data_IF_213924015925
#
_entry.id   IF_213924015925
#
_cell.length_a   1.000
_cell.length_b   1.000
_cell.length_c   1.000
_cell.angle_alpha   90.00
_cell.angle_beta   90.00
_cell.angle_gamma   90.00
#
_symmetry.space_group_name_H-M   'P 1'
#
loop_
_entity.id
_entity.type
_entity.pdbx_description
1 polymer ?
#
# COMPACT_ATOMS: atom_id res chain seq x y z
N UNK A 1 -52.90 28.91 -60.37
CA UNK A 1 -52.75 27.82 -61.44
C UNK A 1 -52.19 27.04 -60.86
N UNK A 2 -52.70 25.58 -61.84
CA UNK A 2 -51.99 24.25 -61.74
C UNK A 2 -51.63 23.77 -60.34
N UNK A 3 -52.78 23.23 -59.57
CA UNK A 3 -53.30 21.36 -60.04
C UNK A 3 -51.70 20.58 -59.83
N UNK A 4 -52.13 19.37 -58.63
CA UNK A 4 -52.62 18.11 -58.78
C UNK A 4 -51.54 16.83 -59.02
N UNK A 5 -50.98 15.74 -57.92
CA UNK A 5 -51.95 14.78 -58.30
C UNK A 5 -50.75 14.08 -57.03
N UNK A 6 -51.64 13.52 -56.26
CA UNK A 6 -51.76 11.86 -55.81
C UNK A 6 -50.77 11.40 -55.24
N UNK A 7 -51.35 10.62 -54.12
CA UNK A 7 -51.79 9.14 -53.80
C UNK A 7 -52.15 8.62 -52.40
N UNK A 8 -52.94 8.29 -51.97
CA UNK A 8 -53.50 7.82 -50.60
C UNK A 8 -54.34 6.09 -50.55
N UNK A 9 -54.15 5.92 -49.52
CA UNK A 9 -53.98 4.32 -49.51
C UNK A 9 -53.43 2.91 -48.87
N UNK A 10 -53.31 2.54 -47.80
CA UNK A 10 -54.30 2.01 -46.85
C UNK A 10 -53.91 0.91 -45.59
N UNK A 11 -53.70 1.05 -44.53
CA UNK A 11 -55.56 0.23 -43.64
C UNK A 11 -55.16 -1.04 -43.85
N UNK A 12 -54.39 -1.23 -42.41
CA UNK A 12 -55.09 -2.77 -41.76
C UNK A 12 -54.20 -3.95 -42.38
N UNK A 13 -52.96 -4.11 -41.28
CA UNK A 13 -53.82 -5.73 -40.19
C UNK A 13 -52.67 -5.82 -38.71
N UNK A 14 -53.61 -6.14 -37.90
CA UNK A 14 -53.25 -6.36 -36.78
C UNK A 14 -52.80 -8.01 -36.71
N UNK A 15 -51.76 -8.47 -36.11
CA UNK A 15 -51.55 -9.93 -35.64
C UNK A 15 -50.78 -9.59 -33.77
N UNK A 16 -51.34 -9.92 -32.94
CA UNK A 16 -50.87 -10.70 -31.61
C UNK A 16 -49.59 -10.43 -31.27
N UNK A 17 -49.24 -9.38 -30.07
CA UNK A 17 -48.19 -9.97 -29.56
C UNK A 17 -48.29 -9.86 -28.02
N UNK A 18 -48.85 -11.00 -27.46
CA UNK A 18 -49.36 -11.21 -26.14
C UNK A 18 -48.15 -12.37 -25.75
N UNK A 19 -48.24 -12.64 -24.41
CA UNK A 19 -47.03 -13.15 -24.21
C UNK A 19 -45.45 -13.45 -23.82
N UNK A 20 -44.49 -12.75 -23.51
CA UNK A 20 -43.75 -13.30 -22.65
C UNK A 20 -43.49 -12.41 -21.42
N UNK A 21 -44.11 -12.52 -20.53
CA UNK A 21 -43.37 -12.29 -19.28
C UNK A 21 -43.02 -13.27 -18.57
N UNK A 22 -41.43 -13.29 -18.86
CA UNK A 22 -40.61 -14.25 -18.09
C UNK A 22 -39.59 -13.18 -17.62
N UNK A 23 -40.33 -13.31 -16.25
CA UNK A 23 -39.28 -13.49 -14.81
C UNK A 23 -37.71 -13.28 -15.67
N UNK A 24 -37.16 -12.24 -15.55
CA UNK A 24 -35.96 -11.53 -15.19
C UNK A 24 -35.97 -11.94 -14.13
N UNK A 25 -35.62 -13.09 -13.39
CA UNK A 25 -34.76 -13.39 -12.23
C UNK A 25 -33.22 -12.24 -12.56
N UNK A 26 -33.08 -11.32 -12.39
CA UNK A 26 -31.94 -10.73 -12.64
C UNK A 26 -31.20 -11.24 -11.32
N UNK A 27 -31.04 -12.50 -11.38
CA UNK A 27 -29.67 -13.20 -10.57
C UNK A 27 -28.41 -12.01 -10.90
N UNK A 28 -28.67 -11.31 -9.48
CA UNK A 28 -27.36 -10.19 -8.98
C UNK A 28 -26.15 -11.39 -8.89
N UNK A 29 -25.30 -11.33 -9.97
CA UNK A 29 -24.28 -11.65 -9.31
C UNK A 29 -23.63 -11.25 -8.46
N UNK A 30 -23.40 -10.82 -7.35
CA UNK A 30 -23.14 -10.38 -6.72
C UNK A 30 -21.04 -10.85 -6.88
N UNK A 31 -20.46 -10.56 -7.95
CA UNK A 31 -19.23 -10.33 -7.79
C UNK A 31 -18.41 -9.46 -6.33
N UNK A 32 -18.72 -10.36 -5.50
CA UNK A 32 -17.94 -10.09 -4.22
C UNK A 32 -16.45 -9.67 -5.22
N UNK A 33 -16.16 -9.09 -5.01
CA UNK A 33 -14.87 -8.63 -4.64
C UNK A 33 -14.00 -9.75 -4.23
N UNK A 34 -12.61 -10.60 -4.60
CA UNK A 34 -12.12 -12.15 -3.76
C UNK A 34 -12.11 -11.17 -2.42
N UNK A 35 -12.33 -11.35 -1.02
CA UNK A 35 -11.78 -11.32 -0.18
C UNK A 35 -10.28 -11.30 -0.15
N UNK A 36 -9.49 -10.39 0.58
CA UNK A 36 -8.44 -9.93 0.52
C UNK A 36 -8.12 -11.50 1.71
N UNK A 37 -6.95 -11.85 1.11
CA UNK A 37 -6.47 -13.56 1.98
C UNK A 37 -6.86 -13.50 3.18
N UNK A 38 -6.67 -11.88 4.20
CA UNK A 38 -6.59 -12.20 5.41
C UNK A 38 -8.34 -12.02 5.63
N UNK A 39 -8.40 -11.54 5.07
CA UNK A 39 -10.19 -11.26 5.60
C UNK A 39 -11.22 -12.77 5.11
N UNK A 40 -10.81 -13.40 3.91
CA UNK A 40 -10.77 -14.78 3.87
C UNK A 40 -10.73 -16.00 4.74
N UNK A 41 -9.45 -15.54 5.29
CA UNK A 41 -8.59 -16.67 5.88
C UNK A 41 -8.80 -16.37 7.73
N UNK A 42 -9.32 -14.96 7.89
CA UNK A 42 -10.03 -14.38 9.33
C UNK A 42 -11.11 -15.02 9.70
N UNK A 43 -11.85 -15.04 8.88
CA UNK A 43 -13.60 -16.17 9.17
C UNK A 43 -13.32 -17.62 8.39
N UNK A 44 -12.13 -18.10 8.10
CA UNK A 44 -12.12 -19.30 7.76
C UNK A 44 -12.44 -20.53 8.55
N UNK A 45 -12.72 -21.52 7.89
CA UNK A 45 -13.61 -22.73 9.03
C UNK A 45 -12.36 -23.47 9.93
N UNK A 46 -12.60 -23.74 11.33
CA UNK A 46 -11.41 -24.26 12.26
C UNK A 46 -12.13 -25.65 11.96
N UNK A 47 -13.32 -26.23 11.82
CA UNK A 47 -13.76 -27.19 12.13
C UNK A 47 -13.35 -28.49 10.41
N UNK A 48 -13.14 -29.32 11.07
CA UNK A 48 -13.09 -30.90 10.04
C UNK A 48 -13.71 -31.83 10.50
N UNK A 49 -14.34 -32.35 9.56
CA UNK A 49 -14.91 -33.90 10.49
C UNK A 49 -15.78 -33.85 11.74
N UNK A 50 -16.72 -32.74 11.78
CA UNK A 50 -17.31 -32.45 12.76
C UNK A 50 -16.72 -32.05 14.49
N UNK A 51 -14.99 -31.80 14.38
CA UNK A 51 -13.61 -31.72 15.31
C UNK A 51 -13.16 -30.35 14.82
N UNK A 52 -13.49 -29.90 15.75
CA UNK A 52 -13.12 -27.95 15.87
C UNK A 52 -11.72 -27.68 16.53
N UNK A 53 -10.91 -27.56 15.31
CA UNK A 53 -9.39 -27.01 15.98
C UNK A 53 -8.96 -25.82 16.44
N UNK A 54 -9.66 -24.99 16.50
CA UNK A 54 -9.81 -23.67 17.05
C UNK A 54 -8.88 -23.29 17.91
N UNK A 55 -8.66 -24.44 18.70
CA UNK A 55 -7.61 -23.93 20.15
C UNK A 55 -6.21 -23.88 19.40
N UNK A 56 -6.04 -25.07 18.65
CA UNK A 56 -4.56 -25.16 18.13
C UNK A 56 -4.37 -24.91 16.52
N UNK A 57 -5.10 -24.15 16.04
CA UNK A 57 -4.96 -23.76 14.85
C UNK A 57 -5.92 -22.75 14.23
N UNK A 58 -5.35 -21.69 13.45
CA UNK A 58 -5.82 -20.55 12.71
C UNK A 58 -5.54 -21.08 11.33
N UNK A 59 -6.44 -20.51 10.40
CA UNK A 59 -6.75 -20.61 8.97
C UNK A 59 -5.39 -19.83 8.51
N UNK A 60 -5.72 -18.39 8.81
CA UNK A 60 -4.36 -17.65 8.19
C UNK A 60 -3.01 -17.62 9.06
N UNK A 61 -2.46 -17.80 9.87
CA UNK A 61 -1.48 -18.29 10.52
C UNK A 61 -0.79 -19.91 9.55
N UNK A 62 -1.69 -20.52 9.95
CA UNK A 62 -1.27 -21.63 9.06
C UNK A 62 -0.75 -21.47 7.73
N UNK A 63 -1.78 -20.69 7.04
CA UNK A 63 -1.52 -20.42 5.48
C UNK A 63 0.04 -19.13 5.17
N UNK A 64 0.12 -18.27 6.44
CA UNK A 64 1.20 -17.92 6.47
C UNK A 64 2.38 -18.56 6.93
N UNK A 65 3.04 -19.26 7.44
CA UNK A 65 3.61 -20.25 8.21
C UNK A 65 4.34 -20.87 7.02
N UNK A 66 3.63 -21.25 5.89
CA UNK A 66 3.62 -22.52 4.67
C UNK A 66 3.85 -22.30 3.20
N UNK A 67 4.97 -22.06 2.94
CA UNK A 67 4.37 -21.80 1.51
C UNK A 67 4.28 -22.26 0.70
N UNK A 68 4.32 -24.20 0.78
CA UNK A 68 4.04 -25.50 0.28
C UNK A 68 2.36 -25.44 0.61
N UNK A 69 2.09 -25.00 1.05
CA UNK A 69 0.47 -24.98 1.51
C UNK A 69 -0.04 -23.95 0.87
N UNK A 70 0.15 -22.29 1.03
CA UNK A 70 -0.28 -21.35 -0.40
C UNK A 70 -0.11 -21.72 -1.47
N UNK A 71 1.19 -22.76 -1.79
CA UNK A 71 1.15 -23.05 -3.58
C UNK A 71 -0.05 -24.05 -4.06
N UNK A 72 -0.13 -25.23 -2.71
CA UNK A 72 -1.16 -26.29 -3.39
C UNK A 72 -2.49 -26.01 -2.77
N UNK A 73 -2.80 -25.23 -1.88
CA UNK A 73 -4.33 -24.72 -1.52
C UNK A 73 -5.13 -23.19 -1.98
N UNK A 74 -4.28 -22.52 -1.95
CA UNK A 74 -4.07 -21.06 -2.24
C UNK A 74 -5.13 -20.04 -0.96
N UNK A 75 -6.08 -20.04 -1.07
CA UNK A 75 -6.90 -19.16 0.07
C UNK A 75 -7.93 -20.18 1.07
N UNK A 76 -8.48 -21.75 0.56
CA UNK A 76 -8.84 -22.59 0.52
C UNK A 76 -8.60 -22.97 1.85
N UNK A 77 -9.47 -22.38 2.90
CA UNK A 77 -9.72 -22.38 4.37
C UNK A 77 -10.13 -23.53 4.72
N UNK A 78 -10.73 -24.69 3.79
CA UNK A 78 -11.18 -26.20 4.02
C UNK A 78 -10.33 -27.18 3.93
N UNK A 79 -9.27 -26.62 2.92
CA UNK A 79 -8.01 -27.55 2.27
C UNK A 79 -7.13 -26.97 3.57
N UNK A 80 -6.93 -26.03 3.83
CA UNK A 80 -5.81 -25.67 4.75
C UNK A 80 -6.39 -26.75 6.85
N UNK A 81 -7.46 -26.41 6.65
CA UNK A 81 -7.69 -27.39 8.29
C UNK A 81 -7.76 -28.92 7.70
N UNK A 82 -8.17 -29.05 6.72
CA UNK A 82 -8.15 -30.56 6.22
C UNK A 82 -6.70 -31.32 5.75
N UNK A 83 -5.62 -30.21 5.90
CA UNK A 83 -4.16 -30.74 5.66
C UNK A 83 -3.76 -30.86 7.25
N UNK A 84 -4.05 -30.27 7.82
CA UNK A 84 -3.59 -29.85 9.10
C UNK A 84 -4.34 -31.04 10.15
N UNK A 85 -5.20 -31.36 9.82
CA UNK A 85 -6.01 -32.53 10.66
C UNK A 85 -5.35 -33.67 10.42
N UNK A 86 -5.23 -33.97 8.69
CA UNK A 86 -4.72 -35.20 8.41
C UNK A 86 -2.75 -35.31 8.39
N UNK A 87 -2.17 -34.08 8.38
CA UNK A 87 -1.11 -34.16 8.15
C UNK A 87 -0.30 -33.33 9.33
N UNK A 88 -0.60 -32.06 9.17
CA UNK A 88 -0.37 -30.75 9.81
C UNK A 88 0.70 -31.24 11.01
N UNK A 89 -0.50 -31.70 11.95
CA UNK A 89 -0.17 -32.36 13.56
C UNK A 89 0.84 -32.95 13.44
N UNK A 90 0.88 -34.51 12.76
CA UNK A 90 2.04 -35.17 12.28
C UNK A 90 3.54 -34.69 12.09
N UNK A 91 3.53 -33.61 11.24
CA UNK A 91 4.71 -33.20 10.95
C UNK A 91 5.11 -32.40 11.86
N UNK A 92 4.20 -31.86 13.12
CA UNK A 92 4.51 -30.95 14.20
C UNK A 92 4.50 -29.59 13.42
N UNK A 93 3.72 -29.00 12.24
CA UNK A 93 3.55 -27.77 12.31
C UNK A 93 2.88 -27.26 12.96
N UNK A 94 3.33 -25.74 13.61
CA UNK A 94 2.80 -25.02 14.27
C UNK A 94 1.55 -24.21 13.36
N UNK A 95 0.17 -24.23 13.64
CA UNK A 95 -0.69 -23.50 13.06
C UNK A 95 -1.59 -22.27 13.98
N UNK A 96 -1.34 -22.54 14.88
CA UNK A 96 -2.21 -21.38 16.05
C UNK A 96 -1.23 -19.92 16.51
N UNK A 97 -0.11 -19.58 15.89
CA UNK A 97 0.47 -18.96 15.82
C UNK A 97 1.42 -18.33 14.62
N UNK A 98 1.96 -17.28 14.49
CA UNK A 98 3.00 -17.87 13.70
C UNK A 98 4.39 -18.02 14.29
N UNK A 99 5.20 -18.44 13.19
CA UNK A 99 6.41 -19.37 14.12
C UNK A 99 7.28 -18.48 13.26
N UNK A 100 8.21 -18.14 14.21
CA UNK A 100 9.73 -17.49 14.19
C UNK A 100 9.52 -16.24 13.42
N UNK A 101 10.32 -15.17 13.59
CA UNK A 101 10.39 -13.79 12.10
C UNK A 101 10.42 -14.38 10.77
N UNK A 102 9.22 -14.86 10.49
CA UNK A 102 9.39 -14.78 9.51
C UNK A 102 10.52 -13.90 8.26
N UNK A 103 11.12 -15.00 7.32
CA UNK A 103 12.05 -13.68 6.48
C UNK A 103 11.44 -13.07 5.80
N UNK A 104 10.07 -13.53 5.63
CA UNK A 104 9.00 -12.97 4.38
C UNK A 104 8.31 -11.94 4.89
N UNK A 105 7.16 -11.15 4.58
CA UNK A 105 5.97 -10.81 4.79
C UNK A 105 4.98 -11.70 3.75
N UNK A 106 3.68 -11.95 4.00
CA UNK A 106 2.77 -11.82 2.78
C UNK A 106 1.63 -10.73 2.95
N UNK A 107 1.77 -9.87 1.89
CA UNK A 107 0.72 -8.59 1.85
C UNK A 107 -0.26 -8.48 0.72
N UNK A 108 -1.37 -7.94 0.93
CA UNK A 108 -1.99 -8.05 -0.61
C UNK A 108 -0.87 -6.93 -1.09
N UNK A 109 -1.28 -6.99 -2.73
CA UNK A 109 -0.78 -6.39 -4.06
C UNK A 109 -1.67 -6.21 -5.10
N UNK A 110 -2.48 -4.96 -5.10
CA UNK A 110 -3.16 -4.52 -5.83
C UNK A 110 -4.40 -5.08 -5.77
N UNK A 111 -5.61 -5.39 -6.61
CA UNK A 111 -6.72 -5.65 -5.68
C UNK A 111 -7.29 -6.89 -5.80
N UNK A 112 -6.67 -7.67 -6.21
CA UNK A 112 -6.73 -9.30 -6.36
C UNK A 112 -5.33 -10.08 -6.06
N UNK A 113 -4.13 -9.28 -5.98
CA UNK A 113 -3.11 -10.52 -5.72
C UNK A 113 -3.03 -10.24 -4.23
N UNK A 114 -1.29 -11.49 -3.53
CA UNK A 114 -0.71 -11.08 -2.72
C UNK A 114 0.85 -11.22 -3.27
N UNK A 115 1.97 -10.86 -2.76
CA UNK A 115 2.88 -11.13 -2.72
C UNK A 115 3.94 -11.10 -1.50
N UNK A 116 4.76 -12.00 -1.52
CA UNK A 116 5.60 -12.46 -0.58
C UNK A 116 7.22 -11.40 -0.87
N UNK A 117 7.26 -10.23 0.27
CA UNK A 117 8.29 -9.51 0.85
C UNK A 117 9.42 -9.77 1.49
N UNK A 118 10.34 -9.81 1.40
CA UNK A 118 11.88 -10.66 2.42
C UNK A 118 11.99 -9.41 3.76
N UNK A 119 11.82 -9.70 4.94
CA UNK A 119 12.10 -9.02 5.69
C UNK A 119 13.36 -7.64 5.97
N UNK A 120 14.16 -8.35 4.94
CA UNK A 120 15.37 -7.48 4.72
C UNK A 120 16.18 -8.28 3.07
N UNK A 121 16.21 -7.11 2.43
CA UNK A 121 17.28 -6.75 1.20
C UNK A 121 17.75 -5.28 0.90
N UNK A 122 17.77 -5.32 2.19
CA UNK A 122 18.69 -3.60 1.86
C UNK A 122 20.18 -4.14 2.51
N UNK A 123 20.96 -2.62 1.85
CA UNK A 123 22.53 -2.73 2.53
C UNK A 123 23.10 -1.41 2.95
N UNK A 124 23.60 -0.97 3.42
CA UNK A 124 24.20 0.40 3.74
C UNK A 124 24.83 0.88 2.45
N UNK A 125 25.22 0.39 1.25
CA UNK A 125 25.59 1.08 0.74
C UNK A 125 27.49 1.21 0.38
N UNK A 126 28.34 0.67 1.72
CA UNK A 126 29.03 0.66 1.96
C UNK A 126 29.71 1.44 2.78
N UNK A 127 28.71 2.67 3.45
CA UNK A 127 29.03 3.43 4.70
C UNK A 127 29.93 2.76 5.94
N UNK A 128 30.82 3.89 6.50
CA UNK A 128 31.56 3.64 7.63
C UNK A 128 30.41 3.47 8.54
N UNK A 129 30.56 3.11 9.79
CA UNK A 129 30.14 3.39 10.95
C UNK A 129 29.85 4.88 11.12
N UNK A 130 30.72 5.82 11.28
CA UNK A 130 30.86 7.45 11.23
C UNK A 130 30.06 7.95 10.39
N UNK A 131 30.11 7.42 9.27
CA UNK A 131 28.97 8.32 8.04
C UNK A 131 27.59 7.79 8.73
N UNK A 132 27.32 6.43 8.66
CA UNK A 132 26.07 5.66 8.94
C UNK A 132 25.27 6.73 10.17
N UNK A 133 26.02 6.54 10.96
CA UNK A 133 25.82 7.77 12.63
C UNK A 133 25.19 9.27 12.34
N UNK A 134 26.17 9.30 11.08
CA UNK A 134 25.76 10.86 10.38
C UNK A 134 23.96 10.78 9.97
N UNK A 135 24.32 9.92 8.78
CA UNK A 135 23.06 9.87 8.08
C UNK A 135 21.93 9.17 8.82
N UNK A 136 21.98 8.84 9.54
CA UNK A 136 20.51 8.42 10.55
C UNK A 136 20.40 9.35 11.26
N UNK A 137 21.60 10.44 11.69
CA UNK A 137 20.94 11.36 12.91
C UNK A 137 19.95 12.03 11.64
N UNK A 138 20.40 12.49 10.29
CA UNK A 138 19.30 13.40 9.56
C UNK A 138 18.29 12.64 9.16
N UNK A 139 18.22 11.11 9.00
CA UNK A 139 16.87 10.45 8.71
C UNK A 139 15.73 10.42 10.01
N UNK A 140 16.69 10.24 11.04
CA UNK A 140 15.55 10.61 12.04
C UNK A 140 14.96 11.91 12.51
N UNK A 141 15.56 12.90 12.15
CA UNK A 141 15.27 14.20 12.42
C UNK A 141 14.01 14.53 11.54
N UNK A 142 14.00 13.53 9.90
CA UNK A 142 13.33 13.74 9.48
C UNK A 142 12.09 13.37 8.90
N UNK A 143 12.40 11.75 10.32
CA UNK A 143 11.05 10.85 10.63
C UNK A 143 10.42 11.77 11.66
N UNK A 144 11.26 11.98 12.79
CA UNK A 144 10.41 12.71 14.10
C UNK A 144 9.60 13.98 13.64
N UNK A 145 9.66 14.86 12.85
CA UNK A 145 8.96 16.14 11.76
C UNK A 145 7.91 15.45 11.13
N UNK A 146 7.99 13.97 10.56
CA UNK A 146 6.95 13.55 9.93
C UNK A 146 5.57 13.28 10.84
N UNK A 147 6.34 12.35 11.41
CA UNK A 147 5.39 11.59 12.75
C UNK A 147 4.80 13.03 13.45
N UNK A 148 5.35 13.69 13.96
CA UNK A 148 5.05 14.96 14.69
C UNK A 148 3.75 15.73 13.88
N UNK A 149 4.41 15.85 12.85
CA UNK A 149 3.00 17.04 12.12
C UNK A 149 1.51 15.45 11.75
N UNK A 150 1.96 14.55 11.73
CA UNK A 150 0.78 13.22 12.14
C UNK A 150 0.05 13.66 13.21
N UNK A 151 0.69 13.60 14.38
CA UNK A 151 0.07 13.71 15.30
C UNK A 151 -0.20 14.96 15.72
N UNK A 152 0.31 16.11 15.35
CA UNK A 152 -0.20 17.33 15.52
C UNK A 152 -1.60 17.63 14.75
N UNK A 153 -1.71 16.90 13.61
CA UNK A 153 -3.29 16.73 13.07
C UNK A 153 -4.49 15.96 13.69
N UNK A 154 -3.87 14.61 14.32
CA UNK A 154 -5.04 14.26 15.27
C UNK A 154 -5.39 15.12 16.74
N UNK A 155 -4.05 15.98 17.24
CA UNK A 155 -4.53 16.90 18.43
C UNK A 155 -5.46 18.20 18.48
N UNK A 156 -5.40 18.75 17.32
CA UNK A 156 -5.90 20.07 16.99
C UNK A 156 -7.76 19.61 17.26
N UNK A 157 -8.05 18.39 17.44
CA UNK A 157 -9.18 17.82 17.59
C UNK A 157 -9.38 18.05 19.17
N UNK A 158 -8.76 18.29 19.99
CA UNK A 158 -8.88 18.19 21.33
C UNK A 158 -9.33 19.47 22.38
N UNK A 159 -8.50 20.77 21.51
CA UNK A 159 -8.59 21.61 22.26
C UNK A 159 -9.47 22.60 21.36
N UNK A 160 -10.48 22.20 20.59
CA UNK A 160 -11.71 23.72 20.12
C UNK A 160 -12.97 23.18 20.55
N UNK A 161 -13.02 22.11 21.53
CA UNK A 161 -14.65 21.57 22.60
C UNK A 161 -15.21 21.71 23.62
N UNK A 162 -14.51 22.87 23.47
CA UNK A 162 -15.38 23.93 24.84
C UNK A 162 -15.94 24.98 25.01
N UNK A 163 -17.15 25.13 23.97
CA UNK A 163 -18.21 25.72 24.26
C UNK A 163 -19.79 25.34 23.45
N UNK A 164 -20.54 24.89 24.54
CA UNK A 164 -22.10 24.81 24.23
C UNK A 164 -22.86 23.42 23.22
N UNK A 165 -23.15 22.92 23.85
CA UNK A 165 -24.49 22.19 23.61
C UNK A 165 -25.13 22.25 22.45
N UNK A 166 -25.89 21.39 21.52
CA UNK A 166 -26.59 20.67 20.90
C UNK A 166 -26.51 19.53 19.89
N UNK A 167 -27.52 19.06 19.93
CA UNK A 167 -27.85 18.17 18.84
C UNK A 167 -27.71 18.33 17.17
N UNK A 168 -27.16 17.35 16.55
CA UNK A 168 -27.45 16.67 15.56
C UNK A 168 -26.22 16.29 14.23
N UNK A 169 -26.28 14.74 14.62
CA UNK A 169 -25.28 14.47 13.77
C UNK A 169 -25.06 14.51 12.38
N UNK A 170 -23.75 15.51 11.78
CA UNK A 170 -23.49 15.17 10.36
C UNK A 170 -22.23 14.92 10.90
N UNK A 171 -21.75 13.22 10.14
CA UNK A 171 -20.31 12.37 10.23
C UNK A 171 -19.19 13.39 9.71
N UNK A 172 -18.82 14.34 9.65
CA UNK A 172 -17.62 14.96 8.83
C UNK A 172 -16.59 14.19 9.11
N UNK A 173 -15.79 13.33 8.02
CA UNK A 173 -15.25 12.18 8.11
C UNK A 173 -13.42 13.41 7.90
N UNK A 174 -12.75 13.51 8.84
CA UNK A 174 -11.46 14.21 8.89
C UNK A 174 -10.60 12.82 8.97
N UNK A 175 -9.65 13.28 8.15
CA UNK A 175 -8.81 11.91 7.53
C UNK A 175 -7.27 11.68 8.01
N UNK A 176 -7.09 10.59 8.68
CA UNK A 176 -6.12 10.28 9.24
C UNK A 176 -4.77 10.55 8.29
N UNK A 177 -3.45 10.65 8.45
CA UNK A 177 -2.51 10.28 7.64
C UNK A 177 -2.21 9.33 7.03
N UNK A 178 -2.08 9.00 5.99
CA UNK A 178 -1.71 7.33 5.89
C UNK A 178 0.04 7.29 5.59
N UNK A 179 0.40 5.89 6.15
CA UNK A 179 1.59 5.38 5.91
C UNK A 179 2.00 6.06 4.55
N UNK A 180 1.27 5.66 3.35
CA UNK A 180 1.77 5.80 1.65
C UNK A 180 2.20 7.62 1.75
N UNK A 181 0.99 8.23 2.82
CA UNK A 181 1.66 9.85 2.41
C UNK A 181 2.58 9.92 3.82
N UNK A 182 3.11 9.24 4.67
CA UNK A 182 4.18 9.74 4.82
C UNK A 182 5.33 9.34 4.31
N UNK A 183 5.31 8.33 2.99
CA UNK A 183 6.66 7.56 2.07
C UNK A 183 6.46 8.62 1.69
N UNK A 184 5.47 9.30 0.71
CA UNK A 184 5.44 10.03 -0.55
C UNK A 184 6.09 11.10 0.29
N UNK A 185 5.78 12.21 1.46
CA UNK A 185 6.58 12.71 1.83
C UNK A 185 7.89 12.58 1.97
N UNK A 186 8.41 11.85 2.62
CA UNK A 186 9.87 11.50 2.88
C UNK A 186 10.59 11.27 1.37
N UNK A 187 10.27 10.92 0.74
CA UNK A 187 10.25 10.37 -1.32
C UNK A 187 10.88 11.81 -1.34
N UNK A 188 9.49 13.16 -1.18
CA UNK A 188 10.12 14.56 -1.86
C UNK A 188 11.32 15.20 -1.06
N UNK A 189 11.14 14.75 -0.02
CA UNK A 189 12.08 15.09 1.09
C UNK A 189 13.66 15.31 0.69
N UNK A 190 13.97 13.49 0.42
CA UNK A 190 14.83 12.62 0.34
C UNK A 190 14.83 13.32 -1.74
N UNK A 191 14.66 13.72 -2.20
CA UNK A 191 14.67 14.57 -3.70
C UNK A 191 14.96 15.74 -3.82
N UNK A 192 14.64 16.57 -2.39
CA UNK A 192 15.29 17.89 -2.15
C UNK A 192 16.50 18.04 -2.00
N UNK A 193 16.98 16.56 -1.42
CA UNK A 193 18.31 16.78 -0.99
C UNK A 193 19.44 16.37 -2.22
N UNK A 194 19.10 15.28 -3.25
CA UNK A 194 19.26 14.86 -4.33
C UNK A 194 19.25 15.88 -5.32
N UNK A 195 18.22 17.06 -5.33
CA UNK A 195 18.44 18.61 -6.12
C UNK A 195 19.33 18.96 -5.94
N UNK A 196 20.22 19.23 -4.62
CA UNK A 196 20.93 19.71 -4.23
C UNK A 196 22.36 19.58 -4.50
N UNK A 197 22.15 18.22 -4.76
CA UNK A 197 23.90 17.27 -5.24
C UNK A 197 23.71 17.12 -6.67
N UNK A 198 24.95 16.45 -6.60
CA UNK A 198 25.28 16.02 -8.17
C UNK A 198 25.10 14.47 -8.28
N UNK A 199 24.42 14.50 -9.73
CA UNK A 199 24.05 12.79 -9.60
C UNK A 199 25.45 12.30 -10.47
N UNK A 200 25.76 11.22 -9.64
CA UNK A 200 27.24 10.82 -10.46
C UNK A 200 27.44 8.78 -9.78
N UNK A 201 27.73 8.47 -10.42
CA UNK A 201 28.25 6.52 -10.41
C UNK A 201 29.69 6.51 -9.96
N UNK A 202 30.27 7.58 -10.14
CA UNK A 202 31.71 7.66 -9.73
C UNK A 202 32.16 7.43 -8.30
N UNK A 203 32.96 7.03 -7.31
CA UNK A 203 33.39 7.59 -6.05
C UNK A 203 32.49 6.17 -5.44
N UNK A 204 32.90 6.43 -4.09
CA UNK A 204 32.68 5.18 -2.77
C UNK A 204 30.96 6.06 -2.14
N UNK A 205 30.85 7.49 -2.33
CA UNK A 205 29.70 7.89 -1.75
C UNK A 205 28.46 7.88 -1.78
N UNK A 206 28.00 8.16 -3.72
CA UNK A 206 26.98 8.44 -4.47
C UNK A 206 26.21 7.22 -4.21
N UNK A 207 26.31 6.19 -3.95
CA UNK A 207 25.32 5.01 -3.75
C UNK A 207 25.00 5.03 -2.24
N UNK A 208 25.13 6.09 -1.23
CA UNK A 208 25.22 5.93 0.31
C UNK A 208 23.89 7.13 0.68
N UNK A 209 23.69 6.89 1.53
CA UNK A 209 22.35 7.50 2.14
C UNK A 209 23.46 8.98 3.15
N UNK A 210 24.35 8.55 2.75
CA UNK A 210 25.69 9.87 3.79
C UNK A 210 25.71 10.73 2.26
N UNK A 211 26.11 10.47 1.16
CA UNK A 211 26.30 10.92 0.10
C UNK A 211 25.24 12.10 -0.27
N UNK A 212 24.07 11.50 -0.12
CA UNK A 212 22.59 12.31 -0.08
C UNK A 212 22.76 13.29 0.28
N UNK A 213 22.39 12.79 2.24
CA UNK A 213 21.93 13.68 3.01
C UNK A 213 23.62 15.00 3.18
N UNK A 214 24.74 14.37 3.17
CA UNK A 214 25.82 15.06 3.78
C UNK A 214 26.97 15.47 2.15
N UNK A 215 27.23 13.96 1.55
CA UNK A 215 27.84 14.32 0.72
C UNK A 215 27.89 15.37 -0.28
N UNK A 216 26.42 15.84 -1.15
CA UNK A 216 26.14 16.38 -1.65
C UNK A 216 26.30 15.42 -3.52
N UNK A 217 26.48 13.91 -3.64
CA UNK A 217 26.80 13.64 -4.45
C UNK A 217 25.68 12.19 -3.91
N UNK A 218 24.50 11.78 -5.39
CA UNK A 218 24.08 10.91 -5.41
C UNK A 218 23.67 10.30 -6.55
N UNK A 219 22.61 9.03 -6.28
CA UNK A 219 22.52 8.41 -7.90
C UNK A 219 20.89 7.47 -7.05
N UNK A 220 20.52 6.12 -7.84
CA UNK A 220 19.15 5.68 -7.56
C UNK A 220 19.42 4.58 -6.43
N UNK A 221 20.57 4.32 -6.23
CA UNK A 221 21.11 3.32 -5.35
C UNK A 221 21.19 4.23 -3.77
N UNK A 222 21.45 5.79 -3.91
CA UNK A 222 21.71 6.63 -2.65
C UNK A 222 20.77 7.13 -2.33
N UNK A 223 19.91 7.69 -3.59
CA UNK A 223 18.48 8.06 -2.62
C UNK A 223 17.71 7.14 -2.56
N UNK A 224 17.45 5.91 -3.11
CA UNK A 224 16.76 4.97 -2.13
C UNK A 224 17.18 4.26 -0.98
N UNK A 225 18.73 4.33 -0.71
CA UNK A 225 19.28 3.83 0.54
C UNK A 225 18.54 5.06 1.56
N UNK A 226 18.95 6.57 1.36
CA UNK A 226 18.44 7.92 2.35
C UNK A 226 16.90 7.77 2.48
N UNK A 227 15.88 7.26 1.79
CA UNK A 227 14.26 6.82 2.02
C UNK A 227 14.62 5.57 2.80
N UNK A 228 14.99 5.01 2.68
CA UNK A 228 15.15 3.76 3.54
C UNK A 228 15.02 3.74 4.93
N UNK A 229 16.56 4.77 5.40
CA UNK A 229 16.54 4.97 6.38
C UNK A 229 15.40 5.78 7.45
N UNK A 230 14.84 6.78 6.54
CA UNK A 230 13.40 7.71 6.91
C UNK A 230 13.10 6.28 7.46
N UNK A 231 12.28 5.78 6.42
CA UNK A 231 11.69 4.36 6.62
C UNK A 231 11.75 3.59 8.33
N UNK A 232 13.00 3.33 8.21
CA UNK A 232 13.13 2.45 9.47
C UNK A 232 12.74 3.36 10.66
N UNK A 233 13.05 4.65 10.70
CA UNK A 233 12.35 5.39 11.51
C UNK A 233 11.14 5.82 11.67
N UNK A 234 10.11 5.94 10.82
CA UNK A 234 8.82 5.63 10.42
C UNK A 234 8.17 4.21 11.28
N UNK A 235 9.34 3.36 11.06
CA UNK A 235 8.47 1.73 11.94
C UNK A 235 7.98 1.40 10.29
N UNK A 236 8.18 1.40 8.95
CA UNK A 236 7.74 1.12 7.84
C UNK A 236 8.48 0.03 7.39
N UNK A 237 8.28 -0.87 7.27
CA UNK A 237 8.92 -2.03 6.66
C UNK A 237 9.30 -1.74 5.00
N UNK A 238 10.74 -1.91 4.68
CA UNK A 238 10.76 -1.97 3.29
C UNK A 238 11.98 -2.78 2.74
N UNK A 239 11.90 -2.77 1.32
CA UNK A 239 13.31 -4.04 0.47
C UNK A 239 13.65 -2.50 -0.42
N UNK A 240 15.26 -2.65 -0.65
CA UNK A 240 15.63 -2.26 -1.43
C UNK A 240 15.69 -3.21 -2.93
N UNK A 241 14.81 -2.76 -4.00
CA UNK A 241 14.45 -3.09 -5.35
C UNK A 241 15.73 -2.71 -6.04
N UNK A 242 15.98 -3.96 -7.14
CA UNK A 242 16.89 -3.83 -7.69
C UNK A 242 18.59 -3.05 -7.34
N UNK A 243 18.79 -3.56 -5.89
CA UNK A 243 19.89 -3.18 -5.57
C UNK A 243 20.87 -3.50 -6.08
N UNK A 244 21.95 -2.92 -6.31
CA UNK A 244 23.26 -2.96 -6.70
C UNK A 244 22.92 -3.54 -7.99
N UNK A 245 21.93 -3.27 -8.70
CA UNK A 245 22.15 -3.43 -10.29
C UNK A 245 21.64 -2.15 -10.95
N UNK A 246 22.12 -2.24 -12.41
CA UNK A 246 22.33 -0.90 -13.05
C UNK A 246 20.42 -0.20 -14.15
N UNK A 247 19.94 -0.47 -13.03
CA UNK A 247 18.01 -0.56 -13.40
C UNK A 247 18.10 0.69 -11.93
N UNK A 248 16.61 1.45 -12.54
CA UNK A 248 16.10 1.76 -11.49
C UNK A 248 15.96 1.44 -10.24
N UNK A 249 16.34 2.11 -9.38
CA UNK A 249 16.07 2.01 -7.78
C UNK A 249 14.96 2.56 -7.00
N UNK A 250 14.01 1.68 -5.98
CA UNK A 250 13.32 2.09 -5.13
C UNK A 250 13.12 1.42 -3.89
N UNK A 251 12.31 1.81 -2.81
CA UNK A 251 12.02 1.08 -1.77
C UNK A 251 10.62 0.65 -2.24
N UNK A 252 10.23 -0.93 -2.12
CA UNK A 252 9.07 -1.85 -1.73
C UNK A 252 8.90 -1.70 -0.27
N UNK A 253 7.46 -1.38 0.16
CA UNK A 253 7.16 -0.83 1.45
C UNK A 253 5.78 -1.61 1.78
N UNK A 254 5.85 -1.83 3.11
CA UNK A 254 4.49 -1.99 4.18
C UNK A 254 3.89 -1.32 3.93
N UNK A 255 2.88 -0.67 3.55
CA UNK A 255 1.92 0.34 4.19
C UNK A 255 0.91 0.51 4.13
N UNK A 256 -0.21 1.24 5.16
CA UNK A 256 -1.69 0.63 5.30
C UNK A 256 -1.77 -1.06 5.62
N UNK A 257 -0.95 -1.85 5.88
CA UNK A 257 -1.54 -3.23 5.38
C UNK A 257 -1.19 -3.79 4.60
N UNK A 258 -0.96 -3.20 3.19
CA UNK A 258 -0.71 -4.06 2.24
C UNK A 258 0.59 -3.30 1.10
N UNK A 259 1.45 -4.22 -0.17
CA UNK A 259 2.30 -3.42 -0.80
C UNK A 259 2.39 -2.23 -1.03
N UNK A 260 3.34 -1.49 -1.11
CA UNK A 260 3.44 -0.42 -1.74
C UNK A 260 4.88 -0.05 -2.47
N UNK A 261 5.46 1.18 -3.13
CA UNK A 261 6.16 1.47 -3.21
C UNK A 261 6.29 3.32 -2.72
N UNK A 262 7.58 3.30 -2.80
CA UNK A 262 8.05 4.98 -2.40
C UNK A 262 9.81 4.88 -3.15
N UNK A 263 9.67 5.66 -4.09
CA UNK A 263 10.52 5.99 -5.28
C UNK A 263 10.99 7.78 -4.42
N UNK A 264 11.72 7.98 -4.29
CA UNK A 264 12.65 9.99 -3.99
C UNK A 264 12.61 10.43 -5.69
N UNK A 265 12.92 9.68 -6.59
CA UNK A 265 13.22 10.34 -7.85
C UNK A 265 11.84 10.62 -8.57
N UNK A 266 10.81 10.08 -8.56
CA UNK A 266 9.58 10.19 -8.76
C UNK A 266 8.77 11.34 -7.44
N UNK A 267 9.64 11.62 -6.49
CA UNK A 267 9.04 12.61 -5.43
C UNK A 267 7.87 11.64 -4.87
N UNK A 268 7.55 10.62 -4.91
CA UNK A 268 6.12 9.62 -4.88
C UNK A 268 6.41 8.48 -4.09
N UNK A 269 5.05 8.04 -3.67
CA UNK A 269 4.37 6.69 -3.13
C UNK A 269 3.27 6.34 -3.80
N UNK A 270 3.19 4.91 -3.89
CA UNK A 270 1.51 4.47 -4.22
C UNK A 270 1.61 3.23 -3.32
N UNK A 271 0.60 2.53 -3.34
CA UNK A 271 -0.11 1.18 -3.38
C UNK A 271 0.53 0.22 -4.26
N UNK A 272 0.35 -1.37 -4.15
CA UNK A 272 0.79 -1.99 -4.86
C UNK A 272 2.54 -2.11 -6.16
N UNK A 273 2.25 -2.29 -6.93
CA UNK A 273 3.77 -2.79 -7.70
C UNK A 273 4.10 -0.97 -7.95
N UNK A 274 5.63 -0.89 -8.60
CA UNK A 274 6.26 0.37 -8.84
C UNK A 274 5.42 0.52 -10.38
N UNK A 275 5.54 1.92 -11.50
CA UNK A 275 5.16 1.91 -12.06
C UNK A 275 5.89 1.14 -13.56
N UNK A 276 7.46 0.82 -13.09
CA UNK A 276 8.56 -0.14 -13.68
C UNK A 276 8.41 -1.64 -13.57
N UNK A 277 7.40 -1.68 -12.35
CA UNK A 277 6.94 -3.15 -12.36
C UNK A 277 5.57 -3.15 -12.89
N UNK A 278 4.57 -2.57 -13.69
CA UNK A 278 3.82 -2.76 -14.29
C UNK A 278 2.21 -1.98 -13.17
N UNK A 279 2.76 -1.31 -12.25
CA UNK A 279 2.19 -0.62 -11.45
C UNK A 279 1.40 0.61 -11.74
N UNK A 280 0.44 0.85 -11.58
CA UNK A 280 -0.60 1.97 -11.82
C UNK A 280 -0.04 3.27 -11.31
N UNK A 281 0.29 4.11 -12.28
CA UNK A 281 1.17 5.62 -11.79
C UNK A 281 -0.04 6.58 -11.40
N UNK A 282 -1.22 6.32 -12.17
CA UNK A 282 -2.13 7.54 -11.93
C UNK A 282 -2.26 7.53 -10.31
N UNK A 283 -2.41 6.39 -9.75
CA UNK A 283 -2.65 6.13 -7.94
C UNK A 283 -1.43 6.77 -7.20
N UNK A 284 -0.21 7.62 -7.90
CA UNK A 284 0.75 7.74 -7.08
C UNK A 284 0.45 8.89 -6.17
N UNK A 285 0.88 8.84 -4.94
CA UNK A 285 0.68 9.60 -4.06
C UNK A 285 1.90 10.63 -4.02
N UNK A 286 1.97 11.82 -4.89
CA UNK A 286 3.10 12.79 -4.70
C UNK A 286 3.58 13.68 -3.58
N UNK A 287 4.85 13.48 -3.71
CA UNK A 287 4.88 14.72 -2.45
C UNK A 287 4.27 16.45 -2.81
N UNK A 288 4.31 16.88 -4.06
CA UNK A 288 3.38 17.67 -4.28
C UNK A 288 1.89 17.78 -3.66
N UNK A 289 1.30 16.90 -3.37
CA UNK A 289 -0.35 16.44 -3.38
C UNK A 289 -0.07 16.66 -1.93
N UNK A 290 0.85 16.27 -1.07
CA UNK A 290 0.35 15.94 0.26
C UNK A 290 1.37 16.91 1.32
N UNK A 291 2.33 17.98 0.67
CA UNK A 291 3.47 18.49 1.20
C UNK A 291 2.91 19.37 2.44
N UNK A 292 1.22 20.02 2.16
CA UNK A 292 0.36 20.86 2.65
C UNK A 292 0.11 20.38 4.18
N UNK A 293 -0.29 18.72 3.96
CA UNK A 293 -0.05 17.84 5.28
C UNK A 293 0.94 17.80 6.76
N UNK A 294 1.95 17.91 6.40
CA UNK A 294 3.73 18.06 6.71
C UNK A 294 4.05 19.37 7.16
N UNK A 295 3.92 20.18 6.39
CA UNK A 295 4.24 21.79 6.43
C UNK A 295 3.17 22.07 7.89
N UNK A 296 4.32 23.12 9.02
CA UNK A 296 3.54 24.28 9.68
C UNK A 296 2.92 25.01 9.25
N UNK A 297 2.13 25.55 9.16
CA UNK A 297 1.04 26.26 8.26
C UNK A 297 2.14 27.81 8.38
N UNK A 298 2.83 28.45 7.13
CA UNK A 298 3.36 29.00 7.08
C UNK A 298 2.12 29.99 6.69
N UNK A 299 1.22 31.14 6.82
CA UNK A 299 0.69 31.54 6.26
C UNK A 299 1.19 32.29 4.87
N UNK A 300 0.80 31.77 3.90
CA UNK A 300 0.77 32.42 2.75
C UNK A 300 0.39 33.74 2.41
N UNK A 301 1.70 34.83 2.44
CA UNK A 301 1.04 36.29 2.24
C UNK A 301 0.09 35.91 1.04
N UNK A 302 -1.14 36.93 1.58
CA UNK A 302 -2.66 37.00 0.91
C UNK A 302 -1.81 37.57 -0.28
N UNK A 303 -1.71 37.60 -1.36
CA UNK A 303 -1.29 38.57 -2.67
C UNK A 303 -2.37 39.62 -1.95
N UNK A 304 -1.61 41.05 -1.98
CA UNK A 304 -2.16 42.23 -2.20
C UNK A 304 -2.70 42.32 -3.28
N UNK A 305 -4.26 42.69 -3.59
CA UNK A 305 -4.67 43.25 -4.68
C UNK A 305 -4.50 44.39 -5.36
#
# INVERSE_FOLDING_TARGET
>A
MKKIIRSAFAVFSAVALTIFTMFSEVCSLEIHAADDPYTALSKGTTVYNGVDYKSEYNPLFYYLNYADLRQAFGTDANKLVEHWALFGKKEKRVANRLIGDSTEFVVPTGDEGVVVIPKTKHDNGGMTYAQEIQARSIAKQIADAINRAAEESDTSKSSSSSSKSSKSSSKSKTKEIKEVEKVAYAAGVVKAYCDLGTYTTEGKIYRTAYGVFIGGEYSCAGSTRALGLILDYLGINWVHKNINQWEDQWCQVIVDGKEGYGDPLLSAAGYGKHPNEGGNAKDAVSYAKIRYKFEVATQKPKATQ
#
